data_IF_278605768694
#
_entry.id   IF_278605768694
#
_cell.length_a   1.000
_cell.length_b   1.000
_cell.length_c   1.000
_cell.angle_alpha   90.00
_cell.angle_beta   90.00
_cell.angle_gamma   90.00
#
_symmetry.space_group_name_H-M   'P 1'
#
loop_
_entity.id
_entity.type
_entity.pdbx_description
1 polymer ?
#
# COMPACT_ATOMS: atom_id res chain seq x y z
N UNK A 1 21.55 12.99 -2.25
CA UNK A 1 22.86 12.36 -2.59
C UNK A 1 23.68 13.97 -2.65
N UNK A 2 23.20 14.82 -3.07
CA UNK A 2 24.02 15.74 -3.56
C UNK A 2 24.13 16.95 -1.67
N UNK A 3 23.25 16.61 -0.36
CA UNK A 3 23.55 16.79 0.30
C UNK A 3 24.04 16.33 1.43
N UNK A 4 24.49 14.85 1.28
CA UNK A 4 25.29 14.07 1.95
C UNK A 4 24.62 13.11 2.72
N UNK A 5 23.37 13.06 2.25
CA UNK A 5 22.63 11.63 2.89
C UNK A 5 22.62 10.60 1.88
N UNK A 6 22.47 9.29 2.56
CA UNK A 6 22.75 8.13 1.80
C UNK A 6 20.94 8.12 1.61
N UNK A 7 20.44 7.62 0.25
CA UNK A 7 19.38 7.62 0.20
C UNK A 7 18.62 5.68 -0.50
N UNK A 8 17.71 6.12 0.28
CA UNK A 8 17.04 4.39 -0.24
C UNK A 8 15.10 4.37 -0.69
N UNK A 9 15.29 3.75 -2.00
CA UNK A 9 13.86 4.03 -1.96
C UNK A 9 13.41 2.53 -1.80
N UNK A 10 12.40 1.96 -1.34
CA UNK A 10 12.13 0.65 -0.91
C UNK A 10 9.99 0.42 -1.48
N UNK A 11 10.10 -0.27 -2.31
CA UNK A 11 8.27 -0.45 -2.75
C UNK A 11 8.11 -0.34 -4.39
N UNK A 12 6.80 0.20 -4.30
CA UNK A 12 6.47 1.76 -5.41
C UNK A 12 7.04 2.16 -6.34
N UNK A 13 7.43 2.10 -7.40
CA UNK A 13 7.78 3.56 -8.10
C UNK A 13 6.73 3.70 -9.10
N UNK A 14 6.82 3.51 -10.20
CA UNK A 14 5.02 3.84 -10.85
C UNK A 14 5.82 5.23 -11.58
N UNK A 15 6.82 5.36 -11.34
CA UNK A 15 7.78 6.69 -12.65
C UNK A 15 8.32 6.14 -13.53
N UNK A 16 8.59 5.03 -14.02
CA UNK A 16 9.10 4.32 -14.99
C UNK A 16 8.38 4.27 -16.29
N UNK A 17 8.70 4.48 -17.61
CA UNK A 17 7.58 4.78 -18.42
C UNK A 17 7.78 3.09 -19.19
N UNK A 18 6.40 2.49 -19.24
CA UNK A 18 6.12 1.20 -19.48
C UNK A 18 7.09 0.72 -20.10
N UNK A 19 7.43 1.06 -21.20
CA UNK A 19 8.43 0.59 -22.69
C UNK A 19 10.04 0.41 -22.01
N UNK A 20 9.89 1.31 -21.06
CA UNK A 20 12.02 1.24 -20.16
C UNK A 20 11.64 0.10 -18.65
N UNK A 21 10.01 -0.43 -18.27
CA UNK A 21 10.04 -2.11 -17.64
C UNK A 21 10.38 -2.87 -18.08
N UNK A 22 12.01 -2.84 -18.66
CA UNK A 22 12.43 -4.37 -18.99
C UNK A 22 13.83 -4.24 -19.06
N UNK A 23 14.30 -5.67 -18.86
CA UNK A 23 15.57 -6.19 -19.11
C UNK A 23 16.20 -4.52 -20.07
N UNK A 24 15.74 -4.72 -21.03
CA UNK A 24 16.64 -4.22 -22.64
C UNK A 24 15.81 -2.25 -22.01
N UNK A 25 15.17 -2.33 -21.64
CA UNK A 25 14.32 -0.72 -20.83
C UNK A 25 15.68 0.13 -20.99
N UNK A 26 15.95 1.43 -21.26
CA UNK A 26 16.49 2.76 -20.43
C UNK A 26 16.41 2.00 -19.11
N UNK A 27 17.37 2.75 -18.62
CA UNK A 27 17.67 3.13 -16.87
C UNK A 27 17.55 4.46 -16.16
N UNK A 28 17.72 5.41 -17.24
CA UNK A 28 17.59 6.60 -17.28
C UNK A 28 16.81 7.21 -16.02
N UNK A 29 15.02 6.31 -15.97
CA UNK A 29 14.11 7.36 -15.43
C UNK A 29 14.15 5.90 -14.17
N UNK A 30 14.83 4.97 -13.99
CA UNK A 30 15.22 4.07 -12.84
C UNK A 30 15.75 5.12 -11.67
N UNK A 31 14.94 4.63 -10.22
CA UNK A 31 15.38 5.24 -8.64
C UNK A 31 16.49 5.87 -8.89
N UNK A 32 17.95 4.65 -9.37
CA UNK A 32 19.58 5.14 -9.27
C UNK A 32 19.69 6.11 -9.90
N UNK A 33 19.16 6.47 -11.18
CA UNK A 33 19.64 7.64 -11.85
C UNK A 33 18.94 8.84 -11.37
N UNK A 34 17.68 8.64 -10.68
CA UNK A 34 17.09 10.10 -9.64
C UNK A 34 17.25 10.21 -8.79
N UNK A 35 19.04 9.95 -8.28
CA UNK A 35 19.64 10.66 -7.43
C UNK A 35 19.23 9.71 -5.93
N UNK A 36 18.95 8.06 -5.64
CA UNK A 36 18.78 7.15 -5.02
C UNK A 36 20.07 6.14 -4.84
N UNK A 37 20.79 6.09 -4.17
CA UNK A 37 21.91 5.22 -3.40
C UNK A 37 21.49 3.39 -4.02
N UNK A 38 20.30 2.93 -3.31
CA UNK A 38 19.96 2.23 -3.52
C UNK A 38 18.38 2.13 -3.73
N UNK A 39 18.04 1.10 -4.50
CA UNK A 39 16.28 0.66 -4.51
C UNK A 39 16.39 -0.84 -4.43
N UNK A 40 15.14 -0.93 -4.06
CA UNK A 40 14.53 -2.44 -3.59
C UNK A 40 12.96 -2.34 -3.39
N UNK A 41 12.25 -2.92 -4.41
CA UNK A 41 11.08 -2.58 -4.77
C UNK A 41 10.57 -2.98 -6.51
N UNK A 42 9.20 -2.83 -7.28
CA UNK A 42 8.97 -2.91 -8.30
C UNK A 42 8.85 -1.64 -8.83
N UNK A 43 8.92 -1.58 -10.57
CA UNK A 43 8.75 -0.45 -11.12
C UNK A 43 7.29 0.36 -11.75
N UNK A 44 6.52 -1.03 -11.22
CA UNK A 44 4.80 -0.43 -12.34
C UNK A 44 4.00 -0.11 -10.96
N UNK A 45 3.22 0.17 -11.34
CA UNK A 45 1.55 0.83 -10.41
C UNK A 45 1.27 -0.13 -9.36
N UNK A 46 1.40 -1.68 -9.63
CA UNK A 46 1.29 -2.50 -8.93
C UNK A 46 1.85 -3.72 -9.51
N UNK A 47 1.67 -5.04 -7.98
CA UNK A 47 2.59 -6.06 -8.56
C UNK A 47 1.82 -7.41 -7.19
N UNK A 48 1.84 -8.72 -8.04
CA UNK A 48 1.77 -9.52 -6.93
C UNK A 48 2.52 -9.60 -6.11
N UNK A 49 1.76 -9.58 -4.24
CA UNK A 49 2.00 -9.68 -2.93
C UNK A 49 3.44 -10.96 -2.75
N UNK A 50 2.95 -12.02 -3.79
CA UNK A 50 3.09 -13.04 -3.14
C UNK A 50 4.43 -13.48 -4.44
N UNK A 51 4.37 -13.24 -5.87
CA UNK A 51 5.49 -13.48 -6.50
C UNK A 51 5.55 -12.31 -7.60
N UNK A 52 6.62 -10.83 -7.11
CA UNK A 52 6.81 -9.76 -7.15
C UNK A 52 7.61 -9.28 -8.39
N UNK A 53 7.25 -8.98 -9.44
CA UNK A 53 8.08 -8.28 -10.36
C UNK A 53 9.41 -7.36 -9.83
N UNK A 54 10.40 -8.02 -9.05
CA UNK A 54 11.17 -7.45 -7.92
C UNK A 54 12.23 -7.15 -8.50
N UNK A 55 12.73 -5.79 -8.05
CA UNK A 55 13.94 -5.17 -8.40
C UNK A 55 14.76 -4.47 -7.60
N UNK A 56 16.05 -4.85 -6.99
CA UNK A 56 17.17 -4.35 -6.66
C UNK A 56 18.16 -3.79 -7.63
N UNK A 57 18.31 -2.99 -6.70
CA UNK A 57 18.67 -1.54 -7.75
C UNK A 57 18.35 -1.15 -8.98
N UNK A 58 19.26 -1.93 -10.27
CA UNK A 58 18.67 -1.63 -11.38
C UNK A 58 18.72 -3.33 -12.02
N UNK A 59 18.79 -4.12 -11.14
CA UNK A 59 18.30 -5.65 -11.98
C UNK A 59 16.94 -6.46 -11.25
N UNK A 60 16.34 -6.84 -12.14
CA UNK A 60 15.43 -8.03 -12.07
C UNK A 60 15.60 -8.92 -11.25
N UNK A 61 15.30 -9.71 -10.15
CA UNK A 61 15.48 -10.77 -9.27
C UNK A 61 14.25 -11.07 -8.91
N UNK A 62 14.39 -12.60 -8.65
CA UNK A 62 13.62 -13.46 -8.48
C UNK A 62 13.41 -13.25 -6.63
N UNK A 63 12.07 -13.07 -5.97
CA UNK A 63 12.22 -13.44 -4.28
C UNK A 63 12.82 -14.17 -3.94
N UNK A 64 13.28 -13.75 -2.89
CA UNK A 64 14.23 -14.63 -1.91
C UNK A 64 14.31 -15.56 -1.55
N UNK A 65 12.82 -16.24 -0.99
CA UNK A 65 12.67 -17.14 -0.56
C UNK A 65 10.74 -17.62 -1.25
N UNK A 66 10.09 -18.82 -1.16
CA UNK A 66 8.71 -18.96 -1.59
C UNK A 66 7.88 -18.34 -0.84
N UNK A 67 6.38 -18.58 -1.11
CA UNK A 67 4.96 -18.12 -0.24
C UNK A 67 5.40 -19.15 0.80
N UNK A 68 5.40 -20.15 0.29
CA UNK A 68 4.90 -21.20 0.81
C UNK A 68 6.65 -21.25 2.12
N UNK A 69 7.61 -20.20 2.08
CA UNK A 69 8.12 -20.47 2.92
C UNK A 69 8.16 -19.18 3.64
N UNK A 70 7.02 -18.54 3.54
CA UNK A 70 6.81 -17.06 4.50
C UNK A 70 7.09 -15.93 3.59
N UNK A 71 7.26 -16.00 2.51
CA UNK A 71 7.43 -14.76 1.87
C UNK A 71 6.37 -14.22 1.19
N UNK A 72 6.36 -12.79 1.37
CA UNK A 72 5.26 -12.19 1.50
C UNK A 72 5.92 -10.66 1.10
N UNK A 73 5.90 -9.53 -0.22
CA UNK A 73 6.13 -8.64 -0.39
C UNK A 73 6.82 -7.33 0.67
N UNK A 74 5.37 -6.87 1.58
CA UNK A 74 5.26 -5.87 3.17
C UNK A 74 6.61 -6.60 4.05
N UNK A 75 6.56 -7.77 3.99
CA UNK A 75 7.76 -8.16 4.99
C UNK A 75 8.94 -8.03 4.47
N UNK A 76 8.94 -8.55 3.19
CA UNK A 76 10.59 -8.59 2.73
C UNK A 76 10.84 -6.47 2.26
N UNK A 77 10.05 -5.88 1.86
CA UNK A 77 10.37 -4.74 1.93
C UNK A 77 10.95 -4.09 3.47
N UNK A 78 10.45 -4.84 4.47
CA UNK A 78 10.89 -3.94 5.73
C UNK A 78 12.20 -4.95 6.49
N UNK A 79 11.88 -5.80 5.79
CA UNK A 79 13.70 -6.97 6.17
C UNK A 79 14.44 -6.10 5.48
N UNK A 80 14.53 -5.61 4.22
CA UNK A 80 15.35 -5.26 3.61
C UNK A 80 15.95 -3.21 3.59
N UNK A 81 14.73 -2.70 4.05
CA UNK A 81 14.72 -1.58 5.29
C UNK A 81 15.84 -1.70 6.30
N UNK A 82 15.72 -2.36 7.11
CA UNK A 82 15.89 -2.95 8.25
C UNK A 82 17.36 -3.25 8.25
N UNK A 83 17.64 -3.94 6.55
CA UNK A 83 19.24 -4.19 6.62
C UNK A 83 19.68 -3.30 6.21
N UNK A 84 19.24 -1.67 5.17
CA UNK A 84 20.04 -1.17 4.73
C UNK A 84 20.33 -0.28 5.72
N UNK A 85 19.25 0.04 6.70
CA UNK A 85 20.10 0.82 7.74
C UNK A 85 20.86 0.55 8.87
N UNK A 86 21.05 -0.93 9.07
CA UNK A 86 21.98 -1.86 9.67
C UNK A 86 23.54 -1.72 9.19
N UNK A 87 23.32 -1.56 8.25
CA UNK A 87 24.46 -1.42 6.73
C UNK A 87 25.12 -0.24 7.13
N UNK A 88 24.09 1.37 6.80
CA UNK A 88 24.39 2.32 6.78
C UNK A 88 25.10 2.93 8.65
N UNK A 89 24.45 2.47 9.26
CA UNK A 89 24.86 2.48 11.00
C UNK A 89 26.24 1.54 11.04
N UNK A 90 26.71 1.04 10.57
CA UNK A 90 28.16 -0.06 10.88
C UNK A 90 28.84 0.48 9.96
N UNK A 91 28.63 0.92 8.84
CA UNK A 91 29.60 1.83 7.38
C UNK A 91 29.82 3.05 8.10
N UNK A 92 28.56 3.88 8.31
CA UNK A 92 28.56 5.59 8.45
C UNK A 92 27.85 5.70 9.05
N UNK A 93 28.09 5.78 10.43
CA UNK A 93 26.98 6.05 11.41
C UNK A 93 26.57 7.30 11.64
N UNK A 94 27.49 8.17 11.36
CA UNK A 94 27.42 9.63 11.32
C UNK A 94 26.99 10.00 10.00
N UNK A 95 26.61 9.82 8.73
CA UNK A 95 26.43 9.56 7.84
C UNK A 95 24.98 10.20 7.29
N UNK A 96 23.87 10.99 7.94
CA UNK A 96 22.26 10.77 7.58
C UNK A 96 21.86 9.78 6.36
N UNK A 97 20.59 9.66 6.43
CA UNK A 97 19.82 8.91 5.66
C UNK A 97 18.87 9.78 5.55
N UNK A 98 18.10 9.33 4.05
CA UNK A 98 17.04 9.44 4.03
C UNK A 98 16.17 8.36 3.07
N UNK A 99 15.11 7.54 3.43
CA UNK A 99 14.08 6.30 3.10
C UNK A 99 13.58 7.06 2.78
N UNK A 100 12.83 6.36 1.40
CA UNK A 100 11.54 6.63 1.04
C UNK A 100 10.70 5.07 1.00
N UNK A 101 9.60 4.70 1.71
CA UNK A 101 9.35 3.75 1.97
C UNK A 101 7.76 3.15 1.18
N UNK A 102 7.44 2.99 0.29
CA UNK A 102 6.70 2.92 -0.45
C UNK A 102 5.56 1.36 -0.43
N UNK A 103 5.39 0.97 0.39
CA UNK A 103 4.63 -0.82 0.55
C UNK A 103 3.68 -0.64 -1.08
N UNK A 104 3.32 -1.88 -1.45
CA UNK A 104 2.22 -1.96 -2.35
C UNK A 104 0.67 -1.70 -1.89
N UNK A 105 0.76 -2.02 -0.62
CA UNK A 105 -0.61 -1.82 0.04
C UNK A 105 -1.04 -0.51 0.34
N UNK A 106 -2.76 0.10 -0.22
CA UNK A 106 -3.24 -0.93 -0.30
C UNK A 106 -4.19 -1.29 -1.59
N UNK A 107 -2.92 -0.70 -2.80
CA UNK A 107 -3.41 -1.07 -3.95
C UNK A 107 -3.58 -2.71 -4.22
N UNK A 108 -4.39 -2.63 -5.49
CA UNK A 108 -4.83 -4.00 -5.67
C UNK A 108 -3.68 -4.61 -6.69
N UNK A 109 -3.34 -5.74 -6.49
CA UNK A 109 -4.18 -7.27 -6.03
C UNK A 109 -4.17 -7.38 -4.02
N UNK A 110 -5.05 -7.11 -3.47
CA UNK A 110 -5.34 -7.17 -1.90
C UNK A 110 -4.51 -8.37 -1.52
N UNK A 111 -3.58 -8.87 -1.34
CA UNK A 111 -2.91 -9.79 -1.04
C UNK A 111 -2.55 -9.68 0.14
N UNK A 112 -3.08 -10.70 1.23
CA UNK A 112 -2.76 -10.63 2.66
C UNK A 112 -2.82 -11.99 3.10
N UNK A 113 -1.86 -12.47 4.29
CA UNK A 113 -1.86 -13.82 4.67
C UNK A 113 -3.45 -13.66 5.87
N UNK A 114 -3.64 -14.69 4.98
CA UNK A 114 -5.37 -15.16 6.06
C UNK A 114 -5.25 -14.66 7.39
N UNK A 115 -4.57 -15.47 8.54
CA UNK A 115 -4.80 -14.76 9.98
C UNK A 115 -4.96 -13.42 10.20
N UNK A 116 -4.65 -12.02 8.96
CA UNK A 116 -4.84 -11.32 9.16
C UNK A 116 -6.22 -10.73 8.39
N UNK A 117 -6.45 -11.41 7.55
CA UNK A 117 -7.70 -10.95 6.93
C UNK A 117 -8.78 -11.81 8.12
N UNK A 118 -8.50 -12.90 8.36
CA UNK A 118 -9.47 -13.62 9.50
C UNK A 118 -10.23 -12.81 11.53
N UNK A 119 -9.06 -11.73 11.42
CA UNK A 119 -9.15 -10.83 11.82
C UNK A 119 -10.45 -10.46 11.66
N UNK A 120 -10.65 -9.51 11.01
CA UNK A 120 -11.67 -8.43 10.44
C UNK A 120 -13.20 -9.59 9.87
N UNK A 121 -13.43 -10.66 10.36
CA UNK A 121 -14.50 -11.58 9.84
C UNK A 121 -15.53 -11.22 10.35
N UNK A 122 -16.47 -10.75 9.73
CA UNK A 122 -18.05 -10.11 10.43
C UNK A 122 -17.87 -8.98 10.67
N UNK A 123 -16.68 -7.92 10.20
CA UNK A 123 -17.04 -6.29 11.28
C UNK A 123 -17.38 -5.78 10.04
N UNK A 124 -17.51 -6.20 9.29
CA UNK A 124 -18.08 -5.51 7.80
C UNK A 124 -19.56 -5.56 6.96
N UNK A 125 -20.27 -6.56 8.21
CA UNK A 125 -21.48 -7.10 7.74
C UNK A 125 -22.74 -6.24 7.77
N UNK A 126 -22.39 -5.11 9.02
CA UNK A 126 -23.28 -3.74 8.69
C UNK A 126 -23.30 -2.70 7.28
N UNK A 127 -22.39 -3.26 6.53
CA UNK A 127 -22.44 -2.29 5.24
C UNK A 127 -21.28 -1.30 5.49
N UNK A 128 -21.03 -0.09 4.22
CA UNK A 128 -20.24 0.33 3.88
C UNK A 128 -20.93 1.81 4.49
N UNK A 129 -22.36 2.60 4.82
CA UNK A 129 -22.71 3.68 5.42
C UNK A 129 -22.34 3.35 7.12
N UNK A 130 -22.57 2.13 7.58
CA UNK A 130 -22.21 1.60 8.87
C UNK A 130 -21.23 2.13 9.12
N UNK A 131 -20.34 1.88 8.58
CA UNK A 131 -18.73 1.41 8.35
C UNK A 131 -18.09 3.43 8.65
N UNK A 132 -18.87 4.14 7.68
CA UNK A 132 -18.33 5.06 7.61
C UNK A 132 -18.93 6.20 8.33
N UNK A 133 -19.99 6.17 9.21
CA UNK A 133 -20.46 7.00 10.34
C UNK A 133 -19.48 6.57 11.46
N UNK A 134 -19.27 4.70 11.59
CA UNK A 134 -17.94 4.68 12.45
C UNK A 134 -16.78 5.63 12.65
N UNK A 135 -16.12 5.10 11.47
CA UNK A 135 -15.02 5.42 11.30
C UNK A 135 -14.90 7.29 11.23
N UNK A 136 -16.20 8.37 11.22
CA UNK A 136 -16.25 9.74 10.67
C UNK A 136 -16.42 9.29 12.69
N UNK A 137 -17.01 8.88 13.48
CA UNK A 137 -16.90 9.19 15.20
C UNK A 137 -16.03 9.12 15.84
N UNK A 138 -14.75 8.06 15.35
CA UNK A 138 -13.48 7.70 15.76
C UNK A 138 -12.51 8.63 15.57
N UNK A 139 -12.46 8.89 14.15
CA UNK A 139 -11.27 10.51 14.03
C UNK A 139 -11.61 11.45 14.88
N UNK A 140 -13.23 12.00 14.60
CA UNK A 140 -13.41 12.83 15.79
C UNK A 140 -13.13 12.36 16.99
N UNK A 141 -13.38 11.58 17.64
CA UNK A 141 -12.63 11.10 18.78
C UNK A 141 -11.25 11.36 19.31
N UNK A 142 -10.73 11.09 18.38
CA UNK A 142 -9.16 10.86 18.30
C UNK A 142 -8.32 12.28 17.89
N UNK A 143 -9.25 12.88 17.60
CA UNK A 143 -8.61 14.43 17.49
C UNK A 143 -7.95 14.61 16.17
N UNK A 144 -8.62 13.46 14.87
CA UNK A 144 -7.76 13.33 13.50
C UNK A 144 -8.74 14.89 13.01
N UNK A 145 -10.09 14.36 12.72
CA UNK A 145 -11.14 15.88 12.30
C UNK A 145 -11.57 16.28 13.32
N UNK A 146 -12.45 17.67 12.83
CA UNK A 146 -12.86 18.75 13.97
C UNK A 146 -14.39 18.06 14.22
N UNK A 147 -14.63 18.77 15.42
CA UNK A 147 -15.90 17.82 16.01
C UNK A 147 -16.82 18.48 14.97
N UNK A 148 -17.15 19.37 14.74
CA UNK A 148 -17.60 19.91 13.11
C UNK A 148 -18.02 19.12 12.16
N UNK A 149 -17.34 18.27 11.49
CA UNK A 149 -17.11 17.30 10.45
C UNK A 149 -18.03 16.58 10.39
N UNK A 150 -18.70 16.89 8.93
CA UNK A 150 -19.72 16.26 8.64
C UNK A 150 -19.59 15.13 7.86
N UNK A 151 -20.55 14.06 7.92
CA UNK A 151 -20.32 12.77 6.54
C UNK A 151 -21.14 13.21 5.31
N UNK A 152 -20.05 13.01 4.37
CA UNK A 152 -20.69 13.51 2.97
C UNK A 152 -21.56 12.76 2.27
N UNK A 153 -22.36 12.81 1.71
CA UNK A 153 -23.53 11.83 0.96
C UNK A 153 -22.59 10.54 0.07
N UNK A 154 -23.28 9.22 0.34
CA UNK A 154 -22.98 8.42 -0.28
C UNK A 154 -22.11 8.34 -1.75
N UNK A 155 -23.27 9.46 -2.52
CA UNK A 155 -22.77 9.87 -4.29
C UNK A 155 -22.28 11.23 -4.21
N UNK A 156 -21.14 12.19 -3.46
CA UNK A 156 -21.36 13.56 -3.31
C UNK A 156 -21.34 14.01 -4.89
N UNK A 157 -21.02 13.61 -5.45
CA UNK A 157 -21.07 14.07 -6.98
C UNK A 157 -22.04 13.26 -8.38
N UNK A 158 -23.47 13.01 -7.79
CA UNK A 158 -24.39 12.35 -8.05
C UNK A 158 -24.69 12.83 -9.44
N UNK A 159 -24.73 13.86 -9.43
CA UNK A 159 -25.45 15.17 -9.88
C UNK A 159 -24.43 15.03 -11.76
N UNK A 160 -23.12 14.91 -11.25
CA UNK A 160 -21.83 15.25 -12.32
C UNK A 160 -21.34 13.85 -13.28
N UNK A 161 -22.15 12.49 -12.48
CA UNK A 161 -22.01 11.21 -13.29
C UNK A 161 -23.14 10.56 -13.76
N UNK A 162 -22.30 10.91 -15.25
CA UNK A 162 -23.91 10.52 -16.07
C UNK A 162 -24.91 9.44 -16.51
N UNK A 163 -23.95 8.46 -16.16
CA UNK A 163 -24.15 6.75 -15.85
C UNK A 163 -25.00 6.86 -14.57
N UNK A 164 -26.59 6.06 -14.03
CA UNK A 164 -26.44 5.73 -12.87
C UNK A 164 -26.04 4.59 -12.20
N UNK A 165 -25.43 3.79 -13.45
CA UNK A 165 -24.37 2.71 -12.68
C UNK A 165 -23.28 2.85 -12.29
N UNK A 166 -22.51 3.84 -12.61
CA UNK A 166 -21.57 4.16 -11.92
C UNK A 166 -21.36 4.68 -10.33
N UNK A 167 -23.21 5.04 -10.01
CA UNK A 167 -23.43 5.10 -8.48
C UNK A 167 -23.06 3.74 -7.32
N UNK A 168 -22.75 4.61 -6.21
CA UNK A 168 -22.23 3.24 -5.28
C UNK A 168 -23.96 3.33 -4.85
N UNK A 169 -24.76 2.14 -4.85
CA UNK A 169 -25.49 1.66 -4.05
C UNK A 169 -25.86 1.70 -2.82
N UNK A 170 -26.66 2.13 -2.12
CA UNK A 170 -27.29 1.86 -0.53
C UNK A 170 -26.91 0.50 -0.59
N UNK A 171 -26.72 -0.02 1.20
CA UNK A 171 -25.92 -1.25 0.88
C UNK A 171 -27.20 -2.45 1.24
N UNK A 172 -28.38 -1.51 1.45
CA UNK A 172 -30.00 -2.19 1.92
C UNK A 172 -30.23 -2.45 0.34
N UNK A 173 -30.25 -1.81 -0.34
CA UNK A 173 -30.30 -2.30 -1.98
C UNK A 173 -29.98 -3.71 -2.31
N UNK A 174 -28.58 -3.82 -1.96
CA UNK A 174 -27.42 -5.32 -2.27
C UNK A 174 -28.37 -6.30 -1.93
N UNK A 175 -28.45 -7.50 -2.63
CA UNK A 175 -28.77 -8.73 -2.36
C UNK A 175 -27.60 -9.22 -1.80
N UNK A 176 -28.13 -10.60 -1.30
CA UNK A 176 -27.10 -11.59 0.00
C UNK A 176 -26.06 -11.94 -0.61
N UNK A 177 -25.36 -12.22 -1.99
CA UNK A 177 -24.23 -12.97 -2.43
C UNK A 177 -23.11 -11.14 -2.11
N UNK A 178 -24.00 -10.12 -2.57
CA UNK A 178 -23.53 -8.90 -3.17
C UNK A 178 -22.80 -8.78 -1.63
N UNK A 179 -23.77 -8.33 -0.81
CA UNK A 179 -23.67 -7.76 0.85
C UNK A 179 -22.29 -9.16 0.95
N UNK A 180 -22.44 -9.91 1.00
CA UNK A 180 -20.86 -11.20 1.27
C UNK A 180 -19.81 -11.02 0.65
N UNK A 181 -20.02 -10.75 -0.64
CA UNK A 181 -18.77 -10.52 -1.78
C UNK A 181 -18.11 -8.82 -0.60
N UNK A 182 -18.83 -7.86 -0.81
CA UNK A 182 -18.70 -6.70 -0.26
C UNK A 182 -17.89 -6.44 1.11
N UNK A 183 -18.84 -6.98 1.86
CA UNK A 183 -18.06 -7.40 3.20
C UNK A 183 -16.49 -8.39 3.35
N UNK A 184 -16.33 -9.51 2.37
CA UNK A 184 -15.50 -9.94 2.29
C UNK A 184 -14.04 -9.31 1.58
N UNK A 185 -14.32 -7.94 0.46
CA UNK A 185 -13.37 -7.45 -0.45
C UNK A 185 -13.15 -6.49 0.79
N UNK A 186 -13.68 -5.88 1.91
CA UNK A 186 -13.65 -5.12 3.16
C UNK A 186 -12.76 -5.75 4.48
N UNK A 187 -13.04 -7.05 4.55
CA UNK A 187 -11.97 -7.67 5.33
C UNK A 187 -10.82 -7.65 4.64
N UNK A 188 -10.63 -8.45 3.71
CA UNK A 188 -8.91 -8.46 2.94
C UNK A 188 -8.65 -6.71 3.25
N UNK A 189 -9.30 -6.01 2.62
CA UNK A 189 -8.22 -4.59 2.28
C UNK A 189 -7.63 -4.54 4.10
N UNK A 190 -8.31 -4.34 4.60
CA UNK A 190 -8.23 -4.27 6.39
C UNK A 190 -7.03 -5.50 6.63
N UNK A 191 -7.91 -6.26 6.66
CA UNK A 191 -6.15 -7.23 6.89
C UNK A 191 -4.80 -6.98 5.89
N UNK A 192 -4.81 -6.51 4.67
CA UNK A 192 -3.91 -5.92 4.26
C UNK A 192 -3.47 -5.30 4.69
N UNK A 193 -3.97 -4.02 5.24
CA UNK A 193 -3.76 -2.34 6.03
C UNK A 193 -2.62 -2.79 7.11
N UNK A 194 -3.51 -3.59 8.04
CA UNK A 194 -2.65 -4.25 9.45
C UNK A 194 -1.61 -4.96 8.78
N UNK A 195 -1.30 -5.75 8.22
CA UNK A 195 -0.33 -6.79 8.14
C UNK A 195 0.78 -5.64 7.53
N UNK A 196 0.42 -4.52 6.70
CA UNK A 196 1.38 -3.38 6.25
C UNK A 196 2.07 -3.05 7.28
N UNK A 197 0.99 -2.19 7.93
CA UNK A 197 1.28 -1.39 9.68
C UNK A 197 2.44 -2.22 10.11
N UNK A 198 2.40 -3.77 10.93
CA UNK A 198 3.11 -4.70 11.32
C UNK A 198 4.51 -4.14 10.97
N UNK A 199 4.68 -4.26 9.61
CA UNK A 199 6.01 -4.03 8.80
C UNK A 199 6.46 -3.07 9.05
N UNK A 200 5.92 -2.34 9.03
CA UNK A 200 6.45 -0.51 9.31
C UNK A 200 6.70 -0.62 10.68
N UNK A 201 5.95 -1.20 11.46
CA UNK A 201 5.82 -0.51 12.84
C UNK A 201 7.47 -2.01 13.35
N UNK A 202 7.69 -3.02 12.78
CA UNK A 202 8.87 -3.37 12.76
C UNK A 202 10.15 -2.48 12.25
N UNK A 203 10.11 -1.34 11.26
CA UNK A 203 11.21 -0.70 11.03
C UNK A 203 11.44 0.61 12.22
N UNK A 204 10.14 1.14 12.97
CA UNK A 204 10.45 1.66 13.91
C UNK A 204 11.19 1.26 15.39
N UNK A 205 10.25 -0.06 15.53
CA UNK A 205 11.09 -1.05 16.61
C UNK A 205 12.46 -0.80 16.43
N UNK A 206 13.20 -0.87 15.05
CA UNK A 206 14.53 -1.22 14.68
C UNK A 206 14.81 0.29 14.99
N UNK A 207 14.28 0.60 14.80
CA UNK A 207 14.91 2.45 14.82
C UNK A 207 15.07 2.80 16.51
N UNK A 208 13.94 2.39 17.65
CA UNK A 208 14.06 2.49 18.98
C UNK A 208 15.35 1.55 19.32
N UNK A 209 15.61 0.16 19.15
CA UNK A 209 16.46 -0.53 19.58
C UNK A 209 17.60 -0.19 19.20
N UNK A 210 18.20 0.44 18.29
CA UNK A 210 18.81 1.10 18.08
C UNK A 210 19.55 2.48 18.28
N UNK A 211 18.77 3.59 19.42
CA UNK A 211 18.70 4.24 19.53
C UNK A 211 18.80 5.60 18.51
N UNK A 212 18.17 5.70 17.50
CA UNK A 212 18.02 6.18 15.95
C UNK A 212 16.80 6.67 16.51
N UNK A 213 15.76 6.63 16.75
CA UNK A 213 14.29 7.26 16.40
C UNK A 213 13.97 8.42 17.22
N UNK A 214 14.52 8.78 18.16
CA UNK A 214 14.64 10.40 18.76
C UNK A 214 15.55 11.44 17.89
N UNK A 215 16.22 10.66 16.74
CA UNK A 215 16.62 11.57 15.86
C UNK A 215 16.04 11.29 14.39
N UNK A 216 15.21 10.68 14.59
CA UNK A 216 14.66 10.05 12.85
C UNK A 216 13.29 11.10 12.92
N UNK A 217 12.93 11.88 11.69
CA UNK A 217 11.98 12.22 10.80
C UNK A 217 11.06 11.30 10.87
N UNK A 218 9.98 10.85 11.07
CA UNK A 218 8.92 10.17 10.50
C UNK A 218 8.07 11.01 9.82
N UNK A 219 7.50 10.66 8.26
CA UNK A 219 6.53 11.18 7.65
C UNK A 219 5.45 10.19 6.83
N UNK A 220 4.41 9.99 7.62
CA UNK A 220 3.18 8.63 7.25
C UNK A 220 2.17 9.77 5.96
N UNK A 221 1.91 8.99 5.14
CA UNK A 221 0.92 9.65 4.10
C UNK A 221 0.34 9.03 3.22
N UNK A 222 -1.12 8.93 3.26
CA UNK A 222 -1.37 8.25 1.62
C UNK A 222 -0.85 8.94 0.63
N UNK A 223 -0.60 8.32 -0.97
CA UNK A 223 -0.39 9.65 -1.80
C UNK A 223 -1.75 9.72 -2.17
N UNK A 224 -2.67 9.03 -2.34
CA UNK A 224 -4.66 9.52 -2.81
C UNK A 224 -5.35 8.64 -1.77
N UNK A 225 -6.39 9.34 -2.47
CA UNK A 225 -7.75 8.31 -1.02
C UNK A 225 -8.02 6.98 -2.10
N UNK A 226 -9.04 6.14 -1.38
CA UNK A 226 -9.42 5.12 -1.98
C UNK A 226 -9.91 5.62 -3.87
N UNK A 227 -9.48 4.26 -4.66
CA UNK A 227 -9.42 4.41 -6.13
C UNK A 227 -10.68 3.87 -6.76
N UNK A 228 -11.25 4.49 -7.51
CA UNK A 228 -12.56 4.64 -8.34
C UNK A 228 -12.09 3.51 -8.89
N UNK A 229 -11.24 2.85 -9.78
CA UNK A 229 -10.57 1.94 -10.88
C UNK A 229 -11.67 0.80 -11.07
N UNK A 230 -11.84 -0.30 -9.70
CA UNK A 230 -12.52 -1.22 -9.89
C UNK A 230 -14.51 -1.08 -10.05
N UNK A 231 -14.76 0.26 -10.21
CA UNK A 231 -15.83 0.39 -10.23
C UNK A 231 -16.83 0.47 -8.88
N UNK A 232 -18.17 0.88 -8.95
CA UNK A 232 -18.89 0.91 -7.59
C UNK A 232 -18.62 0.01 -6.83
N UNK A 233 -18.92 -1.77 -7.76
CA UNK A 233 -18.83 -2.76 -7.08
C UNK A 233 -17.50 -3.45 -6.92
N UNK A 234 -16.46 -2.54 -6.85
CA UNK A 234 -14.74 -3.12 -7.24
C UNK A 234 -14.50 -4.04 -7.94
N UNK A 235 -13.50 -4.25 -7.99
CA UNK A 235 -12.84 -5.62 -9.01
C UNK A 235 -11.99 -6.70 -8.09
N UNK A 236 -12.22 -8.15 -8.31
CA UNK A 236 -11.44 -9.33 -7.90
C UNK A 236 -10.25 -9.74 -8.73
N UNK A 237 -10.37 -8.93 -9.96
CA UNK A 237 -9.08 -9.07 -10.93
C UNK A 237 -8.79 -7.82 -11.63
N UNK A 238 -7.53 -6.77 -11.16
CA UNK A 238 -7.72 -5.39 -11.89
C UNK A 238 -7.54 -5.45 -13.20
N UNK A 239 -6.49 -6.51 -13.93
CA UNK A 239 -6.19 -6.79 -14.81
C UNK A 239 -6.91 -7.60 -15.79
N UNK A 240 -7.97 -8.28 -14.92
CA UNK A 240 -9.24 -9.05 -15.83
C UNK A 240 -10.44 -7.42 -16.12
N UNK A 241 -10.49 -6.80 -15.78
CA UNK A 241 -11.13 -5.69 -15.69
C UNK A 241 -10.49 -4.98 -17.16
N UNK A 242 -9.59 -4.16 -16.53
CA UNK A 242 -8.45 -3.74 -18.35
C UNK A 242 -8.89 -4.16 -19.10
N UNK A 243 -8.73 -5.54 -18.85
CA UNK A 243 -9.04 -6.19 -20.47
C UNK A 243 -10.46 -6.80 -21.18
N UNK A 244 -11.32 -6.00 -19.81
CA UNK A 244 -12.66 -6.27 -20.45
C UNK A 244 -13.53 -7.61 -20.21
N UNK A 245 -12.76 -8.08 -18.94
CA UNK A 245 -13.56 -9.16 -18.65
C UNK A 245 -14.03 -8.99 -17.08
N UNK A 246 -15.20 -9.08 -17.10
CA UNK A 246 -16.05 -8.71 -15.67
C UNK A 246 -15.77 -9.58 -14.83
#
# INVERSE_FOLDING_TARGET
QDNGYSTYWLGKNHNVPVEDISACGSRSEWPLSKGFDRFYGFLGGETNQWYPDLVNDNHFIEPPYTPEEGYHLSKDLADQAIRMLRDQRSAAPSKPWFMWFCPGANHAPHHAPQEYIDKYKGKFDDGYEAYREWVLARMIERGVLPADTELTPLNPMADDVANPADHVRPWAELNDDEKKLFARMAEVFAGFSEYTDVQIGRIVEFLERTGQLDNTLIFYCADNGASGEGTPDGSVNENKFFNGYP
#
